data_IF_761331105996
#
_entry.id   IF_761331105996
#
_cell.length_a   1.000
_cell.length_b   1.000
_cell.length_c   1.000
_cell.angle_alpha   90.00
_cell.angle_beta   90.00
_cell.angle_gamma   90.00
#
_symmetry.space_group_name_H-M   'P 1'
#
loop_
_entity.id
_entity.type
_entity.pdbx_description
1 polymer ?
#
# COMPACT_ATOMS: atom_id res chain seq x y z
N UNK A 1 54.72 15.42 -10.79
CA UNK A 1 53.45 16.43 -10.74
C UNK A 1 51.83 16.58 -10.22
N UNK A 2 51.50 16.62 -9.46
CA UNK A 2 49.82 16.03 -8.57
C UNK A 2 49.05 17.01 -9.44
N UNK A 3 48.14 16.00 -9.72
CA UNK A 3 46.98 16.10 -9.92
C UNK A 3 46.16 15.51 -8.54
N UNK A 4 45.23 17.03 -8.01
CA UNK A 4 44.86 17.20 -6.55
C UNK A 4 43.26 15.90 -6.05
N UNK A 5 43.59 14.89 -5.71
CA UNK A 5 42.92 14.20 -5.25
C UNK A 5 42.23 14.20 -4.25
N UNK A 6 41.68 15.51 -3.90
CA UNK A 6 41.08 16.36 -2.64
C UNK A 6 39.53 16.86 -3.09
N UNK A 7 38.79 15.49 -2.97
CA UNK A 7 37.39 15.96 -2.83
C UNK A 7 36.61 14.40 -2.73
N UNK A 8 37.19 14.09 -1.17
CA UNK A 8 36.19 13.40 -0.18
C UNK A 8 36.85 13.86 1.67
N UNK A 9 37.08 15.03 1.40
CA UNK A 9 37.50 15.71 2.58
C UNK A 9 36.16 16.15 3.08
N UNK A 10 35.58 15.65 3.64
CA UNK A 10 34.19 15.59 4.70
C UNK A 10 34.93 15.73 5.92
N UNK A 11 35.66 16.52 6.41
CA UNK A 11 36.42 16.81 7.70
C UNK A 11 35.10 16.18 9.14
N UNK A 12 35.63 15.21 9.26
CA UNK A 12 35.18 14.63 10.41
C UNK A 12 33.94 14.40 10.63
N UNK A 13 33.24 13.77 9.60
CA UNK A 13 31.87 12.97 9.94
C UNK A 13 31.41 12.28 8.50
N UNK A 14 31.78 11.20 8.54
CA UNK A 14 31.24 10.05 7.56
C UNK A 14 29.38 10.06 6.99
N UNK A 15 28.93 10.86 7.04
CA UNK A 15 27.52 11.24 7.76
C UNK A 15 27.02 11.56 6.55
N UNK A 16 26.38 11.49 5.35
CA UNK A 16 25.36 11.91 4.29
C UNK A 16 24.17 12.43 4.77
N UNK A 17 23.91 12.04 6.10
CA UNK A 17 22.94 11.64 6.91
C UNK A 17 22.69 12.76 8.29
N UNK A 18 22.85 14.02 8.65
CA UNK A 18 22.87 14.74 10.00
C UNK A 18 21.75 14.59 10.70
N UNK A 19 20.64 14.39 10.02
CA UNK A 19 19.34 14.40 10.61
C UNK A 19 18.35 13.18 10.33
N UNK A 20 17.38 13.09 11.19
CA UNK A 20 16.00 12.08 10.22
C UNK A 20 15.25 12.51 9.02
N UNK A 21 15.38 14.24 9.08
CA UNK A 21 14.37 14.82 7.63
C UNK A 21 15.34 14.45 6.33
N UNK A 22 16.81 14.51 6.77
CA UNK A 22 17.82 14.23 5.23
C UNK A 22 17.31 12.85 4.61
N UNK A 23 16.84 11.76 5.53
CA UNK A 23 16.10 10.52 4.85
C UNK A 23 15.43 10.46 3.49
N UNK A 24 14.57 11.68 3.77
CA UNK A 24 13.83 11.66 2.67
C UNK A 24 13.96 12.88 1.85
N UNK A 25 15.29 13.43 1.94
CA UNK A 25 15.87 14.86 1.16
C UNK A 25 16.48 14.01 0.38
N UNK A 26 16.30 14.15 -1.58
CA UNK A 26 16.60 13.47 -2.52
C UNK A 26 17.71 14.53 -3.17
N UNK A 27 18.23 15.62 -3.11
CA UNK A 27 19.07 16.76 -3.23
C UNK A 27 20.28 15.93 -3.48
N UNK A 28 21.19 15.39 -2.03
CA UNK A 28 22.02 14.71 -2.03
C UNK A 28 22.54 13.41 -2.93
N UNK A 29 21.61 13.02 -3.29
CA UNK A 29 21.59 11.93 -3.97
C UNK A 29 21.77 12.02 -5.57
N UNK A 30 21.04 13.33 -5.82
CA UNK A 30 20.97 13.77 -7.08
C UNK A 30 22.20 14.37 -7.59
N UNK A 31 22.90 15.03 -6.33
CA UNK A 31 24.33 15.51 -6.70
C UNK A 31 25.53 14.44 -6.85
N UNK A 32 25.57 13.62 -6.08
CA UNK A 32 26.42 12.06 -5.99
C UNK A 32 25.84 11.43 -7.27
N UNK A 33 25.39 11.46 -7.96
CA UNK A 33 24.55 10.85 -9.25
C UNK A 33 25.14 11.58 -10.44
N UNK A 34 25.14 12.86 -10.32
CA UNK A 34 25.79 13.83 -11.13
C UNK A 34 26.98 13.76 -11.53
N UNK A 35 27.66 13.55 -9.75
CA UNK A 35 29.19 13.39 -9.28
C UNK A 35 29.88 11.62 -10.26
N UNK A 36 29.31 10.93 -10.86
CA UNK A 36 29.26 9.42 -10.66
C UNK A 36 29.58 8.59 -9.72
N UNK A 37 28.67 7.33 -9.97
CA UNK A 37 28.95 7.31 -8.57
C UNK A 37 29.87 5.83 -8.52
N UNK A 38 30.57 5.64 -9.08
CA UNK A 38 31.97 5.07 -9.51
C UNK A 38 33.27 5.47 -8.36
N UNK A 39 33.22 6.58 -7.64
CA UNK A 39 33.58 7.10 -6.83
C UNK A 39 33.40 7.00 -5.35
N UNK A 40 32.19 6.36 -5.39
CA UNK A 40 31.64 6.05 -3.66
C UNK A 40 32.47 4.67 -3.17
N UNK A 41 33.39 4.68 -2.46
CA UNK A 41 33.69 3.59 -1.69
C UNK A 41 33.03 3.44 -0.43
N UNK A 42 31.77 2.20 -0.58
CA UNK A 42 31.35 1.98 0.19
C UNK A 42 31.66 1.35 1.69
N UNK A 43 32.93 1.25 1.33
CA UNK A 43 33.00 0.31 2.53
C UNK A 43 33.49 1.57 3.35
N UNK A 44 33.34 2.50 3.23
CA UNK A 44 33.94 3.44 4.14
C UNK A 44 33.02 4.44 5.06
N UNK A 45 31.23 4.40 4.21
CA UNK A 45 30.44 4.85 4.55
C UNK A 45 29.99 4.31 5.64
N UNK A 46 29.15 5.40 6.69
CA UNK A 46 28.36 5.04 8.12
C UNK A 46 26.95 4.09 7.32
N UNK A 47 26.54 3.27 8.10
CA UNK A 47 25.44 2.74 7.82
C UNK A 47 24.08 3.48 7.67
N UNK A 48 23.96 4.89 8.29
CA UNK A 48 23.02 5.51 7.94
C UNK A 48 23.09 6.03 6.50
N UNK A 49 24.10 6.71 6.03
CA UNK A 49 25.19 6.92 4.63
C UNK A 49 24.26 5.42 3.23
N UNK A 50 24.86 4.36 4.07
CA UNK A 50 24.11 2.95 3.16
C UNK A 50 22.67 3.25 3.36
N UNK A 51 22.11 3.33 4.18
CA UNK A 51 20.35 3.11 3.65
C UNK A 51 20.03 4.54 3.22
N UNK A 52 21.03 5.58 3.34
CA UNK A 52 20.24 7.24 2.57
C UNK A 52 20.02 6.35 1.15
N UNK A 53 21.63 6.12 0.96
CA UNK A 53 21.73 5.35 -0.74
C UNK A 53 20.56 4.36 -0.85
N UNK A 54 20.25 3.34 -0.48
CA UNK A 54 19.58 2.36 -0.64
C UNK A 54 18.03 2.48 -0.66
N UNK A 55 17.63 3.74 0.34
CA UNK A 55 16.40 4.21 0.37
C UNK A 55 16.17 5.50 -1.31
N UNK A 56 17.18 5.87 -2.11
CA UNK A 56 17.07 6.92 -2.91
C UNK A 56 17.41 5.85 -4.25
N UNK A 57 18.40 5.16 -4.09
CA UNK A 57 18.79 4.26 -5.20
C UNK A 57 18.39 3.06 -5.56
N UNK A 58 17.12 2.84 -6.81
CA UNK A 58 16.34 2.41 -7.83
C UNK A 58 17.15 1.23 -8.44
N UNK A 59 17.31 -0.02 -7.62
CA UNK A 59 17.74 -1.08 -8.40
C UNK A 59 17.33 -1.30 -10.41
N UNK A 60 16.45 -0.54 -10.86
CA UNK A 60 16.08 -1.00 -11.95
C UNK A 60 14.96 0.91 -12.06
N UNK A 61 15.74 1.26 -13.40
CA UNK A 61 15.66 2.56 -13.95
C UNK A 61 14.07 2.51 -14.25
N UNK A 62 13.05 2.63 -13.28
CA UNK A 62 11.90 2.72 -14.19
C UNK A 62 10.49 3.17 -12.72
N UNK A 63 10.63 3.02 -11.99
CA UNK A 63 9.89 3.94 -11.02
C UNK A 63 10.29 4.19 -9.39
N UNK A 64 10.28 5.45 -9.11
CA UNK A 64 10.35 6.03 -7.72
C UNK A 64 9.66 5.24 -6.62
N UNK A 65 10.74 4.79 -5.33
CA UNK A 65 9.62 4.44 -4.17
C UNK A 65 9.14 5.68 -3.43
N UNK A 66 7.46 5.32 -2.85
CA UNK A 66 7.29 6.53 -2.66
C UNK A 66 7.38 6.31 -1.16
N UNK A 67 7.20 7.48 -0.91
CA UNK A 67 7.55 8.41 0.73
C UNK A 67 6.86 7.00 1.45
N UNK A 68 6.11 6.81 1.71
CA UNK A 68 5.25 5.93 2.67
C UNK A 68 6.44 4.53 2.64
N UNK A 69 6.61 4.01 1.34
CA UNK A 69 7.49 2.55 1.47
C UNK A 69 9.30 3.36 1.85
N UNK A 70 9.40 4.31 1.78
CA UNK A 70 10.52 4.59 2.26
C UNK A 70 10.81 4.91 3.78
N UNK A 71 9.35 5.36 4.29
CA UNK A 71 9.18 5.65 5.71
C UNK A 71 9.26 3.71 6.80
N UNK A 72 8.43 2.82 5.81
CA UNK A 72 8.18 2.00 6.36
C UNK A 72 10.23 0.92 6.30
N UNK A 73 10.51 1.11 5.14
CA UNK A 73 12.31 0.69 4.75
C UNK A 73 12.81 1.47 5.64
N UNK A 74 13.02 2.87 6.21
CA UNK A 74 14.06 3.03 7.43
C UNK A 74 13.32 2.36 8.71
N UNK A 75 12.21 2.55 8.62
CA UNK A 75 11.95 1.87 10.20
C UNK A 75 12.05 0.55 10.28
N UNK A 76 12.33 0.00 9.96
CA UNK A 76 12.31 -1.30 9.44
C UNK A 76 14.28 -1.76 9.50
N UNK A 77 14.85 -1.11 8.83
CA UNK A 77 15.99 -1.21 8.71
C UNK A 77 16.60 -0.37 9.96
N UNK A 78 16.27 0.60 10.79
CA UNK A 78 17.09 0.85 11.89
C UNK A 78 16.91 0.03 13.14
N UNK A 79 15.79 -0.69 12.97
CA UNK A 79 15.68 -1.41 13.98
C UNK A 79 17.04 -2.74 13.83
N UNK A 80 16.89 -3.26 12.99
CA UNK A 80 17.88 -3.82 12.04
C UNK A 80 19.50 -3.49 12.50
N UNK A 81 19.98 -2.07 12.28
CA UNK A 81 21.07 -1.72 12.23
C UNK A 81 21.46 -1.56 14.42
N UNK A 82 19.99 -1.34 14.51
CA UNK A 82 20.41 -1.07 16.05
C UNK A 82 20.74 -2.16 16.47
N UNK A 83 20.05 -3.56 16.19
CA UNK A 83 20.46 -4.96 16.74
C UNK A 83 21.84 -5.19 16.07
N UNK A 84 22.73 -4.49 15.16
CA UNK A 84 23.93 -4.74 14.65
C UNK A 84 25.09 -4.05 15.76
N UNK A 85 24.80 -2.82 16.35
CA UNK A 85 25.29 -1.91 16.54
C UNK A 85 25.29 -2.44 18.11
N UNK A 86 24.52 -2.93 18.83
CA UNK A 86 24.00 -3.58 19.74
C UNK A 86 25.09 -4.83 20.41
N UNK A 87 24.90 -5.52 19.70
CA UNK A 87 25.66 -7.07 19.28
C UNK A 87 26.80 -7.85 18.98
N UNK A 88 27.16 -6.66 17.61
CA UNK A 88 28.22 -7.04 16.83
C UNK A 88 29.21 -5.94 16.46
N UNK A 89 28.77 -4.42 16.62
CA UNK A 89 28.74 -3.24 16.44
C UNK A 89 29.07 -2.62 14.98
N UNK A 90 29.42 -3.60 14.00
CA UNK A 90 29.43 -3.01 12.75
C UNK A 90 28.46 -3.90 11.62
N UNK A 91 27.96 -3.20 10.74
CA UNK A 91 27.46 -3.97 9.36
C UNK A 91 28.35 -4.92 8.99
N UNK A 92 29.84 -4.56 8.69
CA UNK A 92 30.60 -4.92 7.94
C UNK A 92 31.58 -6.35 8.86
N UNK A 93 30.98 -6.70 9.88
CA UNK A 93 31.30 -7.45 10.59
C UNK A 93 29.90 -8.49 10.93
N UNK A 94 29.37 -8.54 10.27
CA UNK A 94 27.85 -9.24 9.94
C UNK A 94 28.46 -10.71 9.62
N UNK A 95 27.75 -11.94 10.23
CA UNK A 95 27.96 -13.02 9.76
C UNK A 95 26.53 -13.64 9.47
N UNK A 96 26.21 -14.51 8.97
CA UNK A 96 25.58 -15.55 8.86
C UNK A 96 24.80 -16.50 10.27
N UNK A 97 25.25 -16.26 11.10
CA UNK A 97 24.85 -16.47 12.20
C UNK A 97 24.05 -15.96 13.41
N UNK A 98 24.61 -14.35 13.05
CA UNK A 98 23.52 -13.24 13.83
C UNK A 98 22.53 -13.27 12.85
N UNK A 99 22.29 -13.37 11.53
CA UNK A 99 21.32 -13.15 10.46
C UNK A 99 20.54 -13.97 11.20
N UNK A 100 20.72 -15.23 11.04
CA UNK A 100 19.96 -16.24 11.77
C UNK A 100 19.95 -16.05 13.30
N UNK A 101 20.16 -15.23 14.46
CA UNK A 101 19.94 -14.89 15.79
C UNK A 101 18.79 -13.65 15.57
N UNK A 102 19.11 -12.98 14.67
CA UNK A 102 18.30 -11.87 14.34
C UNK A 102 16.91 -12.31 14.37
N UNK A 103 16.86 -12.66 13.03
CA UNK A 103 15.33 -13.32 12.56
C UNK A 103 14.62 -14.21 13.95
N UNK A 104 14.90 -15.03 14.02
CA UNK A 104 14.62 -16.26 14.92
C UNK A 104 14.49 -15.28 16.48
N UNK A 105 14.79 -14.00 17.00
CA UNK A 105 14.07 -13.27 17.75
C UNK A 105 13.29 -12.72 17.09
N UNK A 106 13.49 -12.06 15.95
CA UNK A 106 12.28 -11.29 15.53
C UNK A 106 10.62 -12.28 15.51
N UNK A 107 11.12 -13.64 15.18
CA UNK A 107 9.89 -14.40 15.13
C UNK A 107 9.14 -14.97 16.42
N UNK A 108 9.69 -14.39 17.72
CA UNK A 108 8.99 -14.58 18.38
C UNK A 108 8.63 -13.15 19.05
N UNK A 109 8.45 -12.38 18.29
CA UNK A 109 7.87 -10.65 18.42
C UNK A 109 6.88 -10.54 17.44
N UNK A 110 7.23 -10.87 16.23
CA UNK A 110 6.02 -10.83 15.14
C UNK A 110 5.28 -11.80 14.53
N UNK A 111 4.00 -11.59 14.08
CA UNK A 111 3.16 -12.35 13.20
C UNK A 111 4.55 -12.72 12.06
N UNK A 112 3.96 -13.94 10.94
CA UNK A 112 4.84 -14.31 9.90
C UNK A 112 4.85 -13.18 8.91
N UNK A 113 3.68 -12.76 8.51
CA UNK A 113 3.69 -11.63 7.09
C UNK A 113 4.53 -10.23 7.85
N UNK A 114 4.76 -10.33 9.00
CA UNK A 114 5.09 -8.80 9.41
C UNK A 114 6.93 -9.25 9.46
N UNK A 115 7.14 -10.15 10.09
CA UNK A 115 8.44 -11.31 9.90
C UNK A 115 8.88 -11.07 8.32
N UNK A 116 8.08 -11.68 7.41
CA UNK A 116 8.42 -11.60 6.26
C UNK A 116 8.62 -10.66 5.65
N UNK A 117 7.91 -9.48 5.79
CA UNK A 117 8.56 -8.04 5.35
C UNK A 117 9.59 -7.61 6.10
N UNK A 118 9.66 -7.82 6.99
CA UNK A 118 11.23 -7.06 7.70
C UNK A 118 12.29 -7.88 7.08
N UNK A 119 12.13 -9.08 6.94
CA UNK A 119 13.32 -10.01 6.16
C UNK A 119 13.56 -9.56 4.90
N UNK A 120 12.34 -9.11 4.01
CA UNK A 120 12.37 -8.86 2.84
C UNK A 120 13.18 -7.47 2.76
N UNK A 121 12.80 -6.22 3.31
CA UNK A 121 13.57 -4.69 3.32
C UNK A 121 14.86 -4.89 3.68
N UNK A 122 15.63 -6.31 4.96
CA UNK A 122 17.08 -6.03 5.31
C UNK A 122 17.82 -7.36 4.36
N UNK A 123 16.60 -7.93 3.36
CA UNK A 123 17.72 -8.87 2.59
C UNK A 123 17.88 -7.83 1.14
N UNK A 124 17.07 -7.11 0.61
CA UNK A 124 17.44 -6.22 -0.44
C UNK A 124 18.11 -4.77 0.27
N UNK A 125 18.43 -4.46 1.51
CA UNK A 125 19.21 -4.10 1.76
C UNK A 125 20.90 -4.72 1.87
N UNK A 126 20.92 -5.54 2.29
CA UNK A 126 22.27 -6.39 2.37
C UNK A 126 22.58 -6.51 0.97
N UNK A 127 21.84 -7.47 -0.32
CA UNK A 127 21.67 -7.29 -1.21
C UNK A 127 22.62 -5.80 -2.45
N UNK A 128 21.76 -4.65 -1.98
CA UNK A 128 22.24 -3.45 -2.08
C UNK A 128 23.30 -2.83 -2.06
N UNK A 129 24.02 -3.40 -0.13
CA UNK A 129 25.18 -2.71 0.10
C UNK A 129 26.39 -4.16 -0.63
N UNK A 130 25.96 -4.67 -0.45
CA UNK A 130 27.19 -6.23 -1.44
C UNK A 130 27.26 -6.15 -2.37
N UNK A 131 26.30 -5.63 -3.65
CA UNK A 131 26.90 -5.38 -5.13
C UNK A 131 27.21 -4.12 -5.11
N UNK A 132 27.27 -3.31 -4.51
CA UNK A 132 27.91 -2.22 -4.20
C UNK A 132 29.39 -2.11 -3.52
N UNK A 133 29.89 -3.23 -3.20
CA UNK A 133 31.20 -3.70 -2.46
C UNK A 133 31.38 -3.24 -1.59
N UNK A 134 30.27 -2.87 -0.66
CA UNK A 134 30.26 -2.29 0.79
C UNK A 134 30.05 -3.71 1.70
N UNK A 135 30.22 -5.34 1.33
CA UNK A 135 30.31 -6.04 2.18
C UNK A 135 31.21 -7.53 1.22
N UNK A 136 32.09 -8.30 2.76
CA UNK A 136 32.70 -9.44 2.34
C UNK A 136 31.97 -10.19 1.54
N UNK A 137 30.73 -10.57 1.46
CA UNK A 137 30.16 -11.67 1.75
C UNK A 137 28.74 -11.28 1.03
N UNK A 138 28.16 -12.27 0.20
CA UNK A 138 26.00 -11.99 -0.25
C UNK A 138 25.27 -12.45 1.43
N UNK A 139 25.34 -12.42 2.98
CA UNK A 139 24.23 -12.17 3.43
C UNK A 139 23.31 -12.19 3.23
N UNK A 140 22.58 -11.81 1.78
CA UNK A 140 20.72 -11.78 1.71
C UNK A 140 20.53 -12.89 0.92
N UNK A 141 21.55 -13.98 0.50
CA UNK A 141 21.16 -15.11 -0.37
C UNK A 141 20.80 -16.19 0.50
N UNK A 142 21.01 -16.31 1.53
CA UNK A 142 20.73 -17.33 2.37
C UNK A 142 19.83 -17.49 3.29
N UNK A 143 19.00 -16.61 3.70
CA UNK A 143 17.90 -15.98 4.18
C UNK A 143 16.95 -17.23 4.20
N UNK A 144 16.89 -18.15 4.96
CA UNK A 144 15.20 -19.19 4.43
C UNK A 144 13.88 -18.22 4.23
N UNK A 145 13.71 -18.83 3.77
CA UNK A 145 12.14 -18.40 3.18
C UNK A 145 10.63 -18.33 4.79
N UNK A 146 10.49 -17.39 4.76
CA UNK A 146 9.39 -17.42 6.20
C UNK A 146 8.53 -17.93 4.92
N UNK A 147 7.84 -19.44 5.47
CA UNK A 147 6.15 -19.85 4.84
C UNK A 147 5.72 -19.07 5.96
N UNK A 148 4.57 -18.51 4.96
CA UNK A 148 2.92 -17.82 5.74
C UNK A 148 2.37 -19.56 5.39
N UNK A 149 2.15 -20.61 6.39
CA UNK A 149 0.96 -21.81 5.73
C UNK A 149 0.05 -21.02 5.07
N UNK A 150 -0.47 -22.08 4.38
CA UNK A 150 -1.53 -21.68 3.39
C UNK A 150 -2.82 -21.43 4.03
N UNK A 151 -2.68 -22.29 4.86
CA UNK A 151 -4.14 -22.49 6.05
C UNK A 151 -4.34 -21.22 6.88
N UNK A 152 -3.44 -20.49 7.27
CA UNK A 152 -3.50 -19.54 7.73
C UNK A 152 -4.24 -18.28 6.85
N UNK A 153 -4.76 -18.04 5.62
CA UNK A 153 -5.01 -17.54 4.11
C UNK A 153 -6.60 -17.51 4.56
N UNK A 154 -7.63 -18.84 4.81
CA UNK A 154 -8.97 -19.13 4.87
C UNK A 154 -9.61 -18.70 5.66
N UNK A 155 -9.05 -17.97 6.67
CA UNK A 155 -10.47 -17.79 7.53
C UNK A 155 -10.30 -16.08 7.81
N UNK A 156 -10.06 -15.66 6.89
CA UNK A 156 -10.10 -14.28 6.59
C UNK A 156 -11.39 -13.58 5.74
N UNK A 157 -11.77 -14.51 5.05
CA UNK A 157 -13.06 -13.89 4.23
C UNK A 157 -14.26 -13.27 4.65
N UNK A 158 -15.15 -12.57 4.60
CA UNK A 158 -16.33 -12.41 4.59
C UNK A 158 -17.67 -13.05 3.77
N UNK A 159 -18.35 -13.83 4.70
CA UNK A 159 -19.18 -14.42 3.74
C UNK A 159 -20.82 -12.94 3.70
N UNK A 160 -21.58 -13.43 2.02
CA UNK A 160 -22.39 -12.46 2.11
C UNK A 160 -23.64 -11.69 2.99
N UNK A 161 -24.12 -12.97 4.62
CA UNK A 161 -24.90 -13.05 5.09
C UNK A 161 -23.64 -11.92 6.20
N UNK A 162 -22.45 -12.31 6.91
CA UNK A 162 -21.59 -11.49 7.74
C UNK A 162 -22.16 -10.11 7.25
N UNK A 163 -21.45 -9.75 5.68
CA UNK A 163 -21.82 -8.21 5.40
C UNK A 163 -22.91 -7.80 5.50
N UNK A 164 -24.15 -8.40 5.16
CA UNK A 164 -25.25 -7.80 5.65
C UNK A 164 -26.22 -7.50 7.04
N UNK A 165 -25.49 -8.60 7.85
CA UNK A 165 -25.69 -8.48 9.51
C UNK A 165 -24.52 -6.96 9.83
N UNK A 166 -23.46 -6.85 8.92
CA UNK A 166 -22.24 -5.56 9.50
C UNK A 166 -23.07 -4.39 8.64
N UNK A 167 -23.93 -4.45 7.76
CA UNK A 167 -24.60 -3.23 7.40
C UNK A 167 -25.95 -2.75 8.08
N UNK A 168 -26.34 -3.78 8.38
CA UNK A 168 -27.57 -3.31 9.37
C UNK A 168 -27.10 -2.95 10.73
N UNK A 169 -26.62 -3.42 11.14
CA UNK A 169 -25.83 -2.95 11.85
C UNK A 169 -25.14 -1.40 12.46
N UNK A 170 -24.48 -1.05 11.34
CA UNK A 170 -23.90 -0.04 11.09
C UNK A 170 -24.62 1.54 10.98
N UNK A 171 -25.96 0.43 9.66
CA UNK A 171 -27.15 1.47 9.19
C UNK A 171 -27.79 2.24 10.73
N UNK A 172 -27.94 1.14 11.61
CA UNK A 172 -28.39 2.06 12.88
C UNK A 172 -27.51 2.81 13.32
N UNK A 173 -26.62 2.59 13.68
CA UNK A 173 -25.50 3.45 14.45
C UNK A 173 -24.34 4.67 13.90
N UNK A 174 -23.91 4.03 12.54
CA UNK A 174 -23.03 5.08 12.06
C UNK A 174 -23.70 5.08 10.57
N UNK A 175 -24.03 6.01 9.89
CA UNK A 175 -24.67 6.10 8.73
C UNK A 175 -23.17 6.12 7.29
N UNK A 176 -22.50 7.17 8.12
CA UNK A 176 -21.22 7.10 7.11
C UNK A 176 -20.53 5.99 7.23
N UNK A 177 -20.45 5.39 8.15
CA UNK A 177 -19.92 3.69 8.50
C UNK A 177 -20.96 2.50 7.44
N UNK A 178 -22.02 3.10 7.43
CA UNK A 178 -22.92 2.23 6.54
C UNK A 178 -22.45 2.27 5.36
N UNK A 179 -22.28 3.46 4.88
CA UNK A 179 -21.92 4.48 3.39
C UNK A 179 -20.64 3.44 3.26
N UNK A 180 -19.80 3.84 3.89
CA UNK A 180 -18.18 3.83 3.29
C UNK A 180 -18.19 1.90 3.13
N UNK A 181 -18.58 1.22 3.86
CA UNK A 181 -18.53 -0.06 4.20
C UNK A 181 -18.67 -1.06 3.07
N UNK A 182 -20.58 -0.27 2.65
CA UNK A 182 -20.93 -0.60 1.56
C UNK A 182 -20.30 -0.30 0.27
N UNK A 183 -19.36 0.62 0.07
CA UNK A 183 -19.12 1.57 -1.07
C UNK A 183 -17.57 0.06 -1.18
N UNK A 184 -17.01 0.00 -0.09
CA UNK A 184 -16.13 -1.00 -0.04
C UNK A 184 -16.40 -2.19 -0.63
N UNK A 185 -17.27 -3.00 0.19
CA UNK A 185 -17.94 -4.15 -0.34
C UNK A 185 -18.49 -4.33 -1.95
N UNK A 186 -18.86 -3.69 -2.28
CA UNK A 186 -19.54 -3.60 -3.66
C UNK A 186 -19.21 -3.26 -4.76
N UNK A 187 -17.81 -2.21 -4.17
CA UNK A 187 -16.52 -1.64 -5.34
C UNK A 187 -15.44 -2.26 -5.48
N UNK A 188 -14.89 -3.03 -4.20
CA UNK A 188 -13.28 -3.37 -4.00
C UNK A 188 -12.24 -2.40 -4.03
N UNK A 189 -12.98 -1.29 -3.90
CA UNK A 189 -12.29 -0.22 -3.91
C UNK A 189 -10.94 -0.44 -2.46
N UNK A 190 -9.74 0.41 -2.54
CA UNK A 190 -9.15 0.06 -2.14
C UNK A 190 -9.17 1.57 -1.19
N UNK A 191 -8.75 1.47 0.70
CA UNK A 191 -9.27 2.40 0.84
C UNK A 191 -8.59 3.71 0.57
N UNK A 192 -6.89 3.61 0.46
CA UNK A 192 -6.63 5.17 -0.55
C UNK A 192 -7.28 5.42 -1.76
N UNK A 193 -7.69 4.90 -2.10
CA UNK A 193 -8.90 5.44 -3.79
C UNK A 193 -9.71 5.99 -3.42
N UNK A 194 -10.62 5.63 -2.18
CA UNK A 194 -11.83 6.29 -1.48
C UNK A 194 -11.08 7.36 -0.89
N UNK A 195 -10.06 7.82 0.03
CA UNK A 195 -10.01 8.77 0.59
C UNK A 195 -9.35 9.61 -0.27
N UNK A 196 -9.04 9.67 -1.67
CA UNK A 196 -8.06 10.69 -2.65
C UNK A 196 -9.21 11.23 -3.66
N UNK A 197 -10.25 10.42 -4.02
CA UNK A 197 -11.04 10.37 -4.90
C UNK A 197 -12.12 11.76 -4.53
N UNK A 198 -12.22 12.57 -5.61
CA UNK A 198 -12.70 13.86 -5.71
C UNK A 198 -14.09 13.69 -6.12
N UNK A 199 -15.22 14.77 -5.54
CA UNK A 199 -16.42 14.40 -6.43
C UNK A 199 -16.16 14.78 -7.82
N UNK A 200 -15.67 15.26 -8.69
CA UNK A 200 -15.63 15.54 -9.66
C UNK A 200 -15.05 14.15 -10.46
N UNK A 201 -14.09 13.54 -9.93
CA UNK A 201 -14.05 12.08 -10.65
C UNK A 201 -15.12 11.19 -10.50
N UNK A 202 -16.29 11.25 -10.13
CA UNK A 202 -17.62 11.02 -10.57
C UNK A 202 -18.11 11.91 -11.46
N UNK A 203 -18.63 10.24 -12.66
CA UNK A 203 -18.98 10.61 -14.09
C UNK A 203 -20.22 10.01 -14.85
N UNK A 204 -21.51 10.11 -14.77
CA UNK A 204 -22.69 9.42 -15.29
C UNK A 204 -21.97 9.07 -16.76
N UNK A 205 -21.60 7.45 -17.78
CA UNK A 205 -21.63 7.47 -18.59
C UNK A 205 -22.87 6.76 -19.60
N UNK A 206 -23.49 7.86 -20.00
CA UNK A 206 -24.88 7.50 -20.80
C UNK A 206 -24.57 6.15 -21.76
N UNK A 207 -23.59 5.74 -22.50
CA UNK A 207 -23.22 4.41 -23.56
C UNK A 207 -23.82 3.62 -22.50
N UNK A 208 -23.14 3.34 -21.30
CA UNK A 208 -23.06 2.42 -20.44
C UNK A 208 -24.60 2.21 -19.21
N UNK A 209 -24.95 3.77 -19.60
CA UNK A 209 -26.40 3.56 -18.31
C UNK A 209 -25.26 3.49 -16.71
N UNK A 210 -24.11 3.78 -16.58
CA UNK A 210 -23.85 3.86 -15.08
C UNK A 210 -22.89 4.80 -14.97
N UNK A 211 -23.35 5.34 -13.83
CA UNK A 211 -22.30 6.23 -13.04
C UNK A 211 -20.49 5.85 -12.54
N UNK A 212 -19.33 6.29 -12.86
CA UNK A 212 -18.01 5.83 -12.99
C UNK A 212 -17.32 6.35 -12.20
N UNK A 213 -16.78 6.05 -11.33
CA UNK A 213 -15.77 6.68 -10.47
C UNK A 213 -14.26 6.34 -10.82
N UNK A 214 -13.81 7.50 -11.32
CA UNK A 214 -12.32 7.52 -11.69
C UNK A 214 -11.51 7.38 -10.29
N UNK A 215 -10.41 6.69 -10.20
CA UNK A 215 -9.32 6.35 -8.68
C UNK A 215 -7.90 6.05 -9.66
N UNK A 216 -7.23 6.33 -8.63
CA UNK A 216 -5.41 7.01 -9.22
C UNK A 216 -4.84 5.66 -8.09
N UNK A 217 -4.86 4.03 -8.80
CA UNK A 217 -4.46 3.32 -7.75
C UNK A 217 -2.76 3.27 -7.51
N UNK A 218 -2.60 2.01 -6.71
CA UNK A 218 -0.91 1.38 -7.29
C UNK A 218 -0.22 1.95 -8.28
N UNK A 219 0.97 2.27 -8.15
CA UNK A 219 1.80 2.79 -9.05
C UNK A 219 1.53 3.93 -10.07
N UNK A 220 0.68 4.63 -9.78
CA UNK A 220 -0.10 6.07 -10.33
C UNK A 220 -0.93 5.83 -11.56
N UNK A 221 -1.67 4.74 -11.83
CA UNK A 221 -2.56 3.95 -12.69
C UNK A 221 -4.06 4.76 -12.61
N UNK A 222 -4.45 4.93 -13.08
CA UNK A 222 -5.68 5.08 -13.10
C UNK A 222 -6.79 4.16 -13.67
N UNK A 223 -7.91 3.93 -13.30
CA UNK A 223 -8.84 2.94 -13.42
C UNK A 223 -10.65 3.62 -12.88
N UNK A 224 -11.71 2.91 -13.88
CA UNK A 224 -12.62 3.29 -13.41
C UNK A 224 -13.91 2.40 -12.71
N UNK A 225 -14.38 2.82 -11.66
CA UNK A 225 -15.04 1.66 -11.20
C UNK A 225 -16.46 1.77 -11.15
N UNK A 226 -17.27 1.03 -11.31
CA UNK A 226 -19.04 1.26 -11.61
C UNK A 226 -19.27 1.59 -9.72
N UNK A 227 -19.80 2.78 -9.78
CA UNK A 227 -20.88 2.99 -8.36
C UNK A 227 -22.14 2.73 -8.85
N UNK A 228 -23.03 1.64 -7.99
CA UNK A 228 -23.98 1.91 -8.05
C UNK A 228 -25.52 2.36 -7.48
N UNK A 229 -26.49 2.39 -7.80
CA UNK A 229 -27.40 3.46 -7.81
C UNK A 229 -27.94 4.01 -5.92
N UNK A 230 -27.94 2.79 -5.67
CA UNK A 230 -28.53 2.05 -4.54
C UNK A 230 -26.87 3.02 -3.31
N UNK A 231 -26.23 2.72 -3.75
CA UNK A 231 -24.32 3.07 -3.02
C UNK A 231 -24.58 4.72 -3.15
N UNK A 232 -24.90 4.90 -4.58
CA UNK A 232 -24.68 6.15 -4.66
C UNK A 232 -25.73 7.38 -3.88
N UNK A 233 -26.67 6.54 -3.56
CA UNK A 233 -28.01 7.34 -3.51
C UNK A 233 -27.90 7.49 -1.71
N UNK A 234 -26.89 6.28 -1.06
CA UNK A 234 -26.18 7.14 -0.13
C UNK A 234 -24.91 7.88 0.22
N UNK A 235 -24.75 8.00 -0.68
CA UNK A 235 -23.69 8.60 -0.94
C UNK A 235 -23.89 10.35 -0.49
N UNK A 236 -25.02 10.47 -1.84
CA UNK A 236 -25.36 11.58 -1.79
C UNK A 236 -26.71 12.11 -0.74
N UNK A 237 -26.79 11.27 -0.13
CA UNK A 237 -27.49 11.59 0.85
C UNK A 237 -26.78 11.89 2.30
N UNK A 238 -25.40 10.93 2.28
CA UNK A 238 -24.46 11.63 3.25
C UNK A 238 -24.05 13.29 3.08
N UNK A 239 -23.42 13.61 1.96
CA UNK A 239 -23.04 14.85 1.04
C UNK A 239 -24.02 15.73 1.53
N UNK A 240 -25.22 15.86 1.14
CA UNK A 240 -26.29 16.59 1.88
C UNK A 240 -26.51 16.80 3.06
N UNK A 241 -26.40 15.98 4.42
CA UNK A 241 -25.94 15.76 5.19
C UNK A 241 -25.37 16.77 6.16
N UNK A 242 -23.66 16.57 5.32
CA UNK A 242 -22.54 17.74 5.35
C UNK A 242 -22.82 19.02 4.78
N UNK A 243 -23.60 19.15 4.24
CA UNK A 243 -24.02 20.79 3.47
C UNK A 243 -22.81 20.64 2.52
N UNK A 244 -22.88 19.47 1.85
CA UNK A 244 -21.81 19.24 0.09
C UNK A 244 -22.68 19.00 -0.45
N UNK A 245 -22.82 19.56 -1.91
CA UNK A 245 -23.56 19.62 -3.42
C UNK A 245 -23.57 17.65 -3.59
N UNK A 246 -24.55 17.38 -3.96
CA UNK A 246 -24.80 16.41 -4.60
C UNK A 246 -25.10 16.39 -6.38
N UNK A 247 -25.03 16.97 -6.56
CA UNK A 247 -25.01 17.31 -7.65
C UNK A 247 -23.79 17.23 -8.46
N UNK A 248 -23.64 16.32 -9.61
CA UNK A 248 -22.51 16.04 -9.91
C UNK A 248 -22.09 17.24 -10.83
N UNK A 249 -20.67 17.84 -10.81
CA UNK A 249 -19.75 18.94 -11.18
C UNK A 249 -18.84 18.66 -11.18
N UNK A 250 -18.04 18.23 -12.48
CA UNK A 250 -16.51 18.51 -12.93
C UNK A 250 -15.23 19.11 -12.45
N UNK A 251 -15.91 20.51 -11.78
CA UNK A 251 -14.92 21.30 -11.65
C UNK A 251 -14.90 21.15 -9.28
N UNK A 252 -15.89 20.21 -9.15
CA UNK A 252 -15.76 20.15 -7.59
C UNK A 252 -14.43 19.58 -6.89
N UNK A 253 -13.77 20.23 -6.11
CA UNK A 253 -12.71 19.87 -5.62
C UNK A 253 -12.63 19.23 -4.27
N UNK A 254 -14.54 18.83 -3.79
CA UNK A 254 -14.49 18.37 -2.39
C UNK A 254 -14.45 17.04 -2.77
N UNK A 255 -13.80 16.07 -1.24
CA UNK A 255 -13.97 14.66 -1.86
C UNK A 255 -14.77 13.95 -1.97
N UNK A 256 -14.63 12.50 -2.24
CA UNK A 256 -15.89 11.81 -2.95
C UNK A 256 -16.60 11.76 -1.82
N UNK A 257 -16.36 11.60 -0.42
CA UNK A 257 -16.97 11.24 0.66
C UNK A 257 -16.06 12.50 1.60
N UNK A 258 -16.81 13.63 1.91
CA UNK A 258 -16.11 14.90 2.55
C UNK A 258 -16.55 14.86 3.90
N UNK A 259 -15.59 15.26 4.32
CA UNK A 259 -16.00 15.90 5.73
C UNK A 259 -17.01 16.98 5.79
N UNK A 260 -17.62 17.94 6.72
CA UNK A 260 -18.57 19.28 6.79
C UNK A 260 -18.09 20.02 5.66
N UNK A 261 -16.46 20.26 6.30
CA UNK A 261 -15.92 21.59 5.10
C UNK A 261 -15.36 21.09 4.18
N UNK A 262 -15.88 19.25 2.83
CA UNK A 262 -15.73 19.18 1.84
C UNK A 262 -14.20 18.31 1.65
N UNK A 263 -13.34 18.95 3.09
CA UNK A 263 -12.20 18.03 2.99
C UNK A 263 -11.87 16.68 3.45
N UNK A 264 -11.32 16.28 3.00
CA UNK A 264 -10.89 14.46 2.64
C UNK A 264 -10.56 13.97 4.13
N UNK A 265 -10.62 12.81 4.35
CA UNK A 265 -10.24 11.87 5.17
C UNK A 265 -8.77 11.69 4.85
N UNK A 266 -8.08 11.07 6.14
CA UNK A 266 -6.52 10.32 5.80
C UNK A 266 -7.36 9.21 5.75
N UNK A 267 -6.00 8.16 4.75
CA UNK A 267 -6.39 6.93 4.23
C UNK A 267 -6.53 5.60 5.71
N UNK A 268 -5.61 6.29 6.06
CA UNK A 268 -5.01 5.51 7.43
C UNK A 268 -5.96 5.68 8.62
N UNK A 269 -6.95 6.87 8.62
CA UNK A 269 -7.96 7.28 9.61
C UNK A 269 -8.93 6.60 9.78
N UNK A 270 -9.59 6.13 8.18
CA UNK A 270 -10.87 5.42 7.55
C UNK A 270 -10.28 3.97 7.61
N UNK A 271 -9.39 4.02 7.90
CA UNK A 271 -8.77 2.01 7.44
C UNK A 271 -9.09 1.68 8.97
N UNK A 272 -8.58 2.63 10.11
CA UNK A 272 -8.59 2.22 11.22
C UNK A 272 -9.95 2.32 11.97
N UNK A 273 -10.39 3.28 11.38
CA UNK A 273 -11.84 3.77 11.68
C UNK A 273 -12.96 2.30 11.50
N UNK A 274 -12.83 2.14 9.96
CA UNK A 274 -13.38 0.91 9.77
C UNK A 274 -13.38 -0.38 10.80
N UNK A 275 -12.34 -0.74 10.84
CA UNK A 275 -11.85 -2.25 11.72
C UNK A 275 -12.44 -1.95 13.16
N UNK A 276 -12.71 -0.59 13.94
CA UNK A 276 -12.65 -0.44 14.72
C UNK A 276 -15.17 -0.22 14.89
N UNK A 277 -15.16 0.17 14.51
CA UNK A 277 -16.79 0.51 14.39
C UNK A 277 -17.17 -0.51 13.58
N UNK A 278 -16.68 -1.79 13.20
CA UNK A 278 -17.05 -2.70 12.65
C UNK A 278 -17.14 -3.60 14.29
N UNK A 279 -15.74 -3.63 15.22
CA UNK A 279 -15.94 -4.41 16.47
C UNK A 279 -17.06 -3.62 17.31
N UNK A 280 -16.86 -2.69 17.23
CA UNK A 280 -18.47 -1.87 18.03
C UNK A 280 -19.66 -2.77 18.11
N UNK A 281 -19.71 -3.09 16.99
CA UNK A 281 -20.81 -3.67 16.06
C UNK A 281 -21.48 -4.77 17.12
N UNK A 282 -20.44 -5.28 17.91
CA UNK A 282 -20.43 -6.89 18.61
C UNK A 282 -21.14 -7.98 18.01
N UNK A 283 -21.57 -8.38 16.84
CA UNK A 283 -21.94 -9.21 15.94
C UNK A 283 -21.52 -10.20 16.43
N UNK A 284 -22.34 -11.27 16.62
CA UNK A 284 -22.03 -12.56 17.55
C UNK A 284 -20.53 -13.37 16.60
N UNK A 285 -20.24 -13.22 15.25
CA UNK A 285 -19.54 -14.16 14.46
C UNK A 285 -18.21 -13.15 14.97
N UNK A 286 -18.36 -12.67 14.74
CA UNK A 286 -17.09 -11.19 15.15
C UNK A 286 -15.76 -12.06 16.33
N UNK A 287 -16.84 -12.93 17.47
CA UNK A 287 -16.25 -13.44 18.07
C UNK A 287 -14.75 -14.54 17.82
N UNK A 288 -15.50 -14.98 16.94
CA UNK A 288 -14.78 -16.42 16.49
C UNK A 288 -14.19 -16.12 15.16
N UNK A 289 -13.93 -14.52 15.03
CA UNK A 289 -12.72 -13.83 13.89
C UNK A 289 -11.32 -14.15 14.60
N UNK A 290 -10.17 -14.90 14.00
CA UNK A 290 -8.98 -14.57 14.36
C UNK A 290 -8.65 -13.12 13.64
N UNK A 291 -8.75 -12.85 13.10
CA UNK A 291 -8.29 -11.36 12.06
C UNK A 291 -9.77 -10.43 12.06
N UNK A 292 -9.28 -9.02 12.10
CA UNK A 292 -10.63 -8.07 12.48
C UNK A 292 -10.90 -7.88 11.18
N UNK A 293 -11.41 -7.41 10.87
CA UNK A 293 -12.71 -7.02 9.38
C UNK A 293 -11.73 -5.61 9.10
N UNK A 294 -11.22 -4.95 8.06
CA UNK A 294 -10.20 -4.29 7.32
C UNK A 294 -11.37 -3.63 6.06
N UNK A 295 -11.02 -2.59 5.45
CA UNK A 295 -10.83 -2.27 3.81
C UNK A 295 -10.36 -3.40 3.14
N UNK A 296 -9.27 -3.59 3.15
CA UNK A 296 -8.62 -5.10 2.51
C UNK A 296 -9.64 -6.52 2.67
N UNK A 297 -10.01 -6.80 3.83
CA UNK A 297 -11.17 -7.58 3.87
C UNK A 297 -12.57 -7.65 3.00
N UNK A 298 -13.01 -6.45 2.88
CA UNK A 298 -13.84 -5.91 2.40
C UNK A 298 -13.55 -6.21 0.45
N UNK A 299 -12.90 -6.02 -0.30
CA UNK A 299 -11.77 -5.81 -1.47
C UNK A 299 -11.79 -7.30 -1.63
N UNK A 300 -11.36 -8.40 -0.71
CA UNK A 300 -11.09 -10.07 -0.68
C UNK A 300 -12.75 -10.48 -1.08
N UNK A 301 -13.52 -9.94 -0.18
CA UNK A 301 -14.96 -10.58 -0.42
C UNK A 301 -15.36 -10.13 -1.18
N UNK A 302 -15.57 -8.97 -2.11
CA UNK A 302 -15.93 -8.31 -3.57
C UNK A 302 -15.25 -9.06 -4.87
N UNK A 303 -14.02 -9.48 -4.14
CA UNK A 303 -13.36 -10.65 -5.48
C UNK A 303 -13.70 -12.18 -5.43
N UNK A 304 -14.48 -12.73 -4.42
CA UNK A 304 -14.66 -13.70 -3.84
C UNK A 304 -16.14 -13.88 -4.27
N UNK A 305 -16.76 -12.67 -4.16
CA UNK A 305 -18.43 -12.62 -4.45
C UNK A 305 -18.31 -12.95 -6.17
N UNK A 306 -17.52 -11.97 -6.80
CA UNK A 306 -17.47 -11.88 -7.99
C UNK A 306 -17.24 -13.05 -8.87
N UNK A 307 -16.24 -14.06 -8.54
CA UNK A 307 -15.95 -15.24 -8.69
C UNK A 307 -16.92 -16.17 -8.72
N UNK A 308 -17.85 -16.49 -6.96
CA UNK A 308 -18.86 -17.18 -7.24
C UNK A 308 -20.46 -16.87 -7.62
N UNK A 309 -20.04 -15.28 -8.15
CA UNK A 309 -20.71 -15.23 -9.35
C UNK A 309 -20.75 -15.83 -10.89
N UNK A 310 -19.54 -16.15 -10.82
CA UNK A 310 -18.75 -16.91 -11.93
C UNK A 310 -17.93 -15.81 -13.14
N UNK A 311 -17.80 -15.24 -12.24
CA UNK A 311 -16.70 -14.11 -12.92
C UNK A 311 -15.31 -14.51 -13.37
N UNK A 312 -14.92 -14.72 -14.60
CA UNK A 312 -13.60 -14.93 -15.01
C UNK A 312 -12.67 -14.79 -13.84
N UNK A 313 -11.38 -14.71 -13.49
CA UNK A 313 -10.43 -14.34 -12.49
C UNK A 313 -9.66 -12.99 -13.52
N UNK A 314 -10.21 -13.21 -14.92
CA UNK A 314 -8.58 -12.75 -15.43
C UNK A 314 -9.74 -11.39 -15.71
N UNK A 315 -11.19 -11.33 -15.54
CA UNK A 315 -11.92 -9.51 -15.57
C UNK A 315 -12.42 -8.98 -13.99
N UNK A 316 -11.80 -9.87 -12.93
CA UNK A 316 -12.05 -9.52 -11.72
C UNK A 316 -10.50 -8.89 -11.52
N UNK A 317 -9.62 -9.43 -11.75
CA UNK A 317 -8.01 -8.85 -11.54
C UNK A 317 -8.31 -7.86 -12.59
N UNK A 318 -8.62 -7.52 -13.84
CA UNK A 318 -8.61 -5.95 -14.59
C UNK A 318 -9.24 -5.34 -13.46
N UNK A 319 -10.31 -5.41 -13.35
CA UNK A 319 -12.07 -4.83 -12.89
C UNK A 319 -10.96 -4.02 -11.15
N UNK A 320 -10.41 -4.71 -10.42
CA UNK A 320 -9.77 -4.42 -9.25
C UNK A 320 -8.30 -3.85 -9.81
N UNK A 321 -7.74 -3.89 -10.95
CA UNK A 321 -6.68 -3.27 -11.30
C UNK A 321 -5.01 -4.09 -10.53
N UNK A 322 -5.06 -5.58 -10.33
CA UNK A 322 -3.94 -6.57 -10.10
C UNK A 322 -2.80 -6.08 -11.41
N UNK A 323 -1.91 -5.55 -11.31
CA UNK A 323 -0.37 -5.75 -12.24
C UNK A 323 -0.20 -7.34 -12.18
N UNK A 324 -0.40 -8.07 -13.83
CA UNK A 324 0.67 -8.65 -14.03
C UNK A 324 0.80 -8.65 -15.67
N UNK A 325 2.68 -8.42 -15.93
CA UNK A 325 2.69 -7.50 -17.39
C UNK A 325 2.51 -8.29 -18.96
N UNK A 326 1.50 -7.97 -19.55
CA UNK A 326 2.25 -7.41 -20.58
C UNK A 326 1.80 -6.28 -21.85
N UNK A 327 2.53 -5.79 -22.14
CA UNK A 327 2.87 -4.16 -22.68
C UNK A 327 2.30 -4.44 -23.92
N UNK A 328 1.80 -3.15 -24.61
CA UNK A 328 0.85 -3.15 -26.00
C UNK A 328 -0.66 -3.56 -25.57
N UNK A 329 -1.52 -2.50 -26.54
CA UNK A 329 -3.02 -2.78 -26.27
C UNK A 329 -3.10 -1.70 -24.96
N UNK A 330 -2.47 -0.38 -24.94
CA UNK A 330 -3.55 0.71 -24.06
C UNK A 330 -5.15 0.73 -24.24
N UNK A 331 -5.44 0.86 -25.89
CA UNK A 331 -6.79 1.38 -26.15
C UNK A 331 -7.86 0.25 -26.08
N UNK A 332 -7.07 -1.33 -26.64
CA UNK A 332 -7.82 -2.45 -26.52
C UNK A 332 -8.31 -2.87 -25.35
N UNK A 333 -7.76 -2.67 -23.94
CA UNK A 333 -7.72 -2.94 -22.63
C UNK A 333 -9.00 -2.06 -22.06
N UNK A 334 -8.75 -0.64 -22.52
CA UNK A 334 -9.63 0.24 -21.72
C UNK A 334 -11.33 -0.06 -22.28
N UNK A 335 -11.09 -0.29 -23.54
CA UNK A 335 -12.96 -0.83 -24.30
C UNK A 335 -12.83 -2.23 -23.79
N UNK A 336 -12.55 -3.12 -23.58
CA UNK A 336 -12.23 -4.58 -22.73
C UNK A 336 -12.55 -4.06 -21.60
N UNK A 337 -11.91 -3.27 -20.99
CA UNK A 337 -12.24 -2.87 -19.41
C UNK A 337 -13.55 -2.41 -19.17
N UNK A 338 -13.93 -1.61 -20.09
CA UNK A 338 -15.18 -1.26 -19.60
C UNK A 338 -16.47 -1.87 -20.39
N UNK A 339 -16.37 -2.73 -21.59
CA UNK A 339 -17.38 -3.53 -21.35
C UNK A 339 -16.92 -4.69 -20.09
N UNK A 340 -16.00 -5.21 -19.56
CA UNK A 340 -15.95 -5.45 -18.26
C UNK A 340 -16.88 -5.53 -17.19
N UNK A 341 -17.05 -4.11 -17.25
CA UNK A 341 -17.34 -2.84 -16.04
C UNK A 341 -19.17 -3.43 -16.06
N UNK A 342 -19.56 -3.44 -17.61
CA UNK A 342 -21.00 -3.23 -18.20
C UNK A 342 -21.52 -4.99 -17.99
N UNK A 343 -20.48 -5.99 -17.77
CA UNK A 343 -20.85 -6.91 -17.95
C UNK A 343 -20.88 -7.52 -15.99
N UNK A 344 -20.69 -6.97 -15.09
CA UNK A 344 -20.60 -7.08 -13.76
C UNK A 344 -21.54 -6.07 -13.30
N UNK A 345 -23.11 -7.02 -13.63
CA UNK A 345 -24.33 -6.89 -13.32
C UNK A 345 -24.45 -7.39 -12.00
N UNK A 346 -24.37 -6.80 -10.72
CA UNK A 346 -24.74 -7.15 -9.71
C UNK A 346 -26.08 -7.41 -9.07
N UNK A 347 -26.59 -6.49 -10.07
CA UNK A 347 -28.33 -6.32 -9.48
C UNK A 347 -28.06 -5.47 -8.47
N UNK A 348 -29.36 -4.44 -8.50
CA UNK A 348 -30.07 -3.71 -7.53
C UNK A 348 -30.01 -4.09 -6.18
N UNK A 349 -29.60 -5.50 -5.79
CA UNK A 349 -29.12 -5.79 -4.62
C UNK A 349 -28.00 -7.18 -4.46
N UNK A 350 -26.92 -6.46 -4.26
CA UNK A 350 -26.08 -7.03 -4.09
C UNK A 350 -25.89 -8.44 -3.47
N UNK A 351 -27.08 -8.71 -2.46
CA UNK A 351 -28.38 -9.66 -1.78
C UNK A 351 -28.96 -10.05 -2.50
#
# INVERSE_FOLDING_TARGET
MCLNLNIINYEHSNQLVKSKSDFFDSSHFEKIMRMGIRNIDYSKLSEESLVYLFLHDEPSLTKKRSERTKKIYLHDLSHFLRYIKETIGTIHDLSHNEMEIYFYQLSKKYAATTLRRKKTVVQQFLKYVYDNTGLSDDYSSRLKKVSVKKEELVNRDLFPEEVNEILDALKKTNFFMYTLFFLLTTTGLRIEEVANAKWADLVFHSSLNAYLLRVVGKGNKAREVRIFEDVLDDICRLRQLRKQTSELDASSTSAFLPKADGSYYRADYLSKYVAEKIEETNLPFLRYRKDRITPHTCRHFFANHLMGKGVELKKIRDYLGHESIMTTERYLRERTRRQNLATIDIGNSLF
#
